data_IF_080526875657
#
_entry.id   IF_080526875657
#
_cell.length_a   1.000
_cell.length_b   1.000
_cell.length_c   1.000
_cell.angle_alpha   90.00
_cell.angle_beta   90.00
_cell.angle_gamma   90.00
#
_symmetry.space_group_name_H-M   'P 1'
#
loop_
_entity.id
_entity.type
_entity.pdbx_description
1 polymer ?
#
# COMPACT_ATOMS: atom_id res chain seq x y z
N UNK A 1 35.03 30.03 32.32
CA UNK A 1 34.11 30.74 31.78
C UNK A 1 33.17 30.22 30.83
N UNK A 2 32.60 29.14 30.60
CA UNK A 2 32.47 28.70 29.21
C UNK A 2 31.20 27.95 29.68
N UNK A 3 29.67 28.79 30.23
CA UNK A 3 28.72 28.53 31.03
C UNK A 3 27.32 29.33 30.13
N UNK A 4 27.37 29.95 29.32
CA UNK A 4 26.11 31.33 29.07
C UNK A 4 26.18 30.70 27.54
N UNK A 5 27.32 30.47 26.87
CA UNK A 5 26.85 30.76 25.30
C UNK A 5 26.87 29.22 24.79
N UNK A 6 26.71 28.12 25.79
CA UNK A 6 26.48 26.69 25.42
C UNK A 6 25.13 26.46 25.83
N UNK A 7 25.15 26.97 27.19
CA UNK A 7 23.33 26.57 27.64
C UNK A 7 22.34 27.52 26.67
N UNK A 8 22.58 28.60 26.67
CA UNK A 8 21.73 29.48 25.34
C UNK A 8 21.80 28.61 23.77
N UNK A 9 23.07 28.14 23.64
CA UNK A 9 23.23 26.89 22.15
C UNK A 9 22.40 26.45 22.25
N UNK A 10 22.44 25.70 23.42
CA UNK A 10 21.52 24.28 23.80
C UNK A 10 20.08 24.50 23.57
N UNK A 11 19.55 25.66 24.05
CA UNK A 11 17.97 26.05 24.13
C UNK A 11 17.70 26.74 22.93
N UNK A 12 18.52 27.23 22.20
CA UNK A 12 18.24 27.32 20.62
C UNK A 12 17.76 26.44 19.72
N UNK A 13 18.97 25.18 19.78
CA UNK A 13 18.54 24.39 19.48
C UNK A 13 17.42 23.17 19.67
N UNK A 14 16.78 23.06 21.23
CA UNK A 14 16.20 22.89 21.40
C UNK A 14 14.63 22.81 20.94
N UNK A 15 14.69 24.43 20.66
CA UNK A 15 13.50 25.00 19.75
C UNK A 15 13.62 24.70 18.25
N UNK A 16 14.34 24.39 18.29
CA UNK A 16 14.48 24.20 16.67
C UNK A 16 14.25 22.25 16.26
N UNK A 17 14.21 21.37 17.33
CA UNK A 17 14.17 20.46 16.99
C UNK A 17 12.48 19.70 17.20
N UNK A 18 11.49 20.37 17.72
CA UNK A 18 10.23 20.32 17.69
C UNK A 18 9.92 20.11 15.91
N UNK A 19 10.13 20.98 14.80
CA UNK A 19 9.81 21.35 13.55
C UNK A 19 10.52 20.23 13.05
N UNK A 20 11.40 19.63 13.04
CA UNK A 20 12.22 18.57 12.43
C UNK A 20 10.50 17.01 12.66
N UNK A 21 10.73 17.24 13.44
CA UNK A 21 10.03 16.39 13.74
C UNK A 21 7.92 16.21 13.60
N UNK A 22 7.72 17.51 13.28
CA UNK A 22 6.03 17.50 12.51
C UNK A 22 6.28 17.02 11.14
N UNK A 23 7.73 17.85 10.45
CA UNK A 23 7.98 17.12 9.26
C UNK A 23 8.14 15.33 8.56
N UNK A 24 8.05 14.37 9.51
CA UNK A 24 7.98 13.27 9.31
C UNK A 24 6.53 12.43 9.14
N UNK A 25 5.81 13.72 9.63
CA UNK A 25 4.68 12.68 9.57
C UNK A 25 3.51 12.80 7.78
N UNK A 26 4.62 12.35 7.04
CA UNK A 26 3.93 11.60 5.86
C UNK A 26 3.24 10.92 6.35
N UNK A 27 1.97 10.66 7.23
CA UNK A 27 0.84 9.68 6.98
C UNK A 27 0.56 9.80 5.66
N UNK A 28 0.73 8.35 4.81
CA UNK A 28 -0.03 8.27 3.25
C UNK A 28 -1.42 8.54 3.50
N UNK A 29 -2.08 10.03 4.03
CA UNK A 29 -3.42 9.75 3.78
C UNK A 29 -3.87 8.86 3.19
N UNK A 30 -4.95 8.27 4.03
CA UNK A 30 -5.99 7.09 3.07
C UNK A 30 -5.18 5.86 2.42
N UNK A 31 -3.96 6.07 2.87
CA UNK A 31 -2.60 4.74 2.49
C UNK A 31 -3.46 3.48 3.34
N UNK A 32 -3.37 1.89 2.52
CA UNK A 32 -2.91 0.88 3.43
C UNK A 32 -2.34 0.13 3.50
N UNK A 33 -2.61 -0.94 4.52
CA UNK A 33 -1.89 -1.93 5.00
C UNK A 33 -2.13 -3.31 4.79
N UNK A 34 -2.03 -4.74 3.59
CA UNK A 34 -2.21 -5.56 3.96
C UNK A 34 -0.90 -6.54 3.59
N UNK A 35 -1.12 -7.95 4.23
CA UNK A 35 -0.58 -9.14 4.10
C UNK A 35 0.82 -8.22 4.75
N UNK A 36 1.28 -7.32 5.37
CA UNK A 36 2.88 -6.61 5.95
C UNK A 36 3.02 -5.58 4.67
N UNK A 37 2.41 -5.27 3.53
CA UNK A 37 2.79 -4.91 2.40
C UNK A 37 1.88 -3.13 2.72
N UNK A 38 2.57 -2.25 2.27
CA UNK A 38 1.62 -0.76 2.13
C UNK A 38 1.80 -0.62 1.05
N UNK A 39 0.52 0.09 0.78
CA UNK A 39 -0.70 0.51 -0.54
C UNK A 39 -0.89 1.82 -0.38
N UNK A 40 -0.53 2.66 -1.03
CA UNK A 40 -1.22 4.23 -1.76
C UNK A 40 -2.96 4.18 -1.75
N UNK A 41 -2.99 5.14 -1.36
CA UNK A 41 -4.86 6.16 -1.44
C UNK A 41 -5.01 5.44 -3.02
N UNK A 42 -5.98 4.46 -3.50
CA UNK A 42 -6.77 3.87 -5.28
C UNK A 42 -5.47 3.19 -5.49
N UNK A 43 -4.18 2.75 -4.65
CA UNK A 43 -3.63 1.11 -5.15
C UNK A 43 -4.92 0.23 -5.48
N UNK A 44 -4.49 -0.49 -6.58
CA UNK A 44 -5.10 -1.79 -7.22
C UNK A 44 -4.07 -2.45 -7.43
N UNK A 45 -4.02 -3.99 -6.32
CA UNK A 45 -3.33 -5.26 -6.64
C UNK A 45 -3.93 -6.12 -6.44
N UNK A 46 -3.26 -7.63 -6.89
CA UNK A 46 -4.05 -8.93 -6.79
C UNK A 46 -2.97 -9.94 -5.95
N UNK A 47 -3.35 -10.04 -4.87
CA UNK A 47 -2.40 -10.97 -4.00
C UNK A 47 -2.58 -12.22 -4.40
N UNK A 48 -3.68 -12.66 -5.10
CA UNK A 48 -3.72 -14.02 -5.62
C UNK A 48 -4.45 -14.11 -7.06
N UNK A 49 -4.03 -14.98 -7.79
CA UNK A 49 -4.49 -14.63 -9.08
C UNK A 49 -5.96 -14.53 -9.55
N UNK A 50 -7.00 -14.96 -8.12
CA UNK A 50 -8.33 -14.83 -7.88
C UNK A 50 -9.17 -13.67 -7.27
N UNK A 51 -8.43 -12.62 -6.21
CA UNK A 51 -8.50 -11.99 -6.11
C UNK A 51 -7.73 -10.50 -6.37
N UNK A 52 -8.91 -9.57 -6.62
CA UNK A 52 -8.42 -8.34 -6.56
C UNK A 52 -9.12 -7.26 -5.71
N UNK A 53 -7.73 -6.83 -5.00
CA UNK A 53 -7.97 -5.82 -4.28
C UNK A 53 -7.87 -4.25 -4.33
N UNK A 54 -8.75 -3.20 -3.97
CA UNK A 54 -8.14 -1.65 -4.27
C UNK A 54 -8.20 -0.84 -2.87
N UNK A 55 -7.26 -0.29 -2.38
CA UNK A 55 -6.92 1.06 -1.55
C UNK A 55 -8.20 2.02 -1.54
N UNK A 56 -9.40 1.85 -0.65
CA UNK A 56 -9.91 3.29 -0.79
C UNK A 56 -10.00 3.95 0.78
N UNK A 57 -9.39 5.35 0.49
CA UNK A 57 -9.44 6.01 1.57
C UNK A 57 -8.98 4.97 3.33
N UNK A 58 -8.11 4.29 3.25
CA UNK A 58 -7.63 3.65 4.47
C UNK A 58 -8.13 2.67 4.32
N UNK A 59 -9.04 2.08 4.25
CA UNK A 59 -10.00 0.32 3.59
C UNK A 59 -9.28 -0.31 2.86
N UNK A 60 -8.87 -1.88 3.00
CA UNK A 60 -8.94 -2.58 1.98
C UNK A 60 -10.08 -3.14 1.63
N UNK A 61 -10.61 -3.05 0.13
CA UNK A 61 -11.43 -3.60 0.00
C UNK A 61 -11.08 -4.87 -1.51
N UNK A 62 -11.88 -6.34 -0.88
CA UNK A 62 -11.34 -6.95 -1.93
C UNK A 62 -12.43 -8.12 -2.57
N UNK A 63 -12.36 -8.11 -3.84
CA UNK A 63 -13.62 -8.85 -4.80
C UNK A 63 -12.99 -10.07 -5.13
N UNK A 64 -13.47 -11.71 -4.74
CA UNK A 64 -13.02 -12.46 -6.13
C UNK A 64 -13.39 -12.30 -7.37
N UNK A 65 -12.66 -12.92 -8.15
CA UNK A 65 -12.96 -13.04 -9.63
C UNK A 65 -13.42 -14.76 -10.00
N UNK A 66 -15.08 -13.98 -10.28
CA UNK A 66 -15.59 -15.48 -10.74
C UNK A 66 -15.69 -15.44 -12.19
N UNK A 67 -15.33 -16.38 -12.64
CA UNK A 67 -15.05 -17.10 -13.94
C UNK A 67 -16.24 -17.65 -14.94
N UNK A 68 -16.52 -16.75 -16.04
CA UNK A 68 -17.49 -17.85 -16.56
C UNK A 68 -18.26 -18.77 -16.56
N UNK A 69 -19.16 -19.79 -15.80
CA UNK A 69 -19.00 -20.96 -15.69
C UNK A 69 -20.12 -21.71 -17.14
N UNK A 70 -19.61 -20.77 -18.51
CA UNK A 70 -19.92 -21.53 -19.74
C UNK A 70 -18.54 -22.67 -20.11
N UNK A 71 -18.99 -23.98 -20.06
CA UNK A 71 -17.98 -24.53 -20.44
C UNK A 71 -16.95 -24.16 -22.10
N UNK A 72 -15.89 -23.47 -21.78
CA UNK A 72 -14.90 -23.20 -22.85
C UNK A 72 -15.52 -24.41 -23.90
N UNK A 73 -15.53 -23.99 -25.22
CA UNK A 73 -16.21 -24.39 -26.55
C UNK A 73 -14.29 -24.96 -27.07
N UNK A 74 -13.74 -25.28 -26.91
CA UNK A 74 -12.26 -25.73 -27.15
C UNK A 74 -11.71 -27.16 -26.48
N UNK A 75 -10.91 -27.70 -26.97
CA UNK A 75 -10.14 -29.18 -26.40
C UNK A 75 -9.14 -28.99 -25.66
N UNK A 76 -8.60 -27.85 -25.21
CA UNK A 76 -7.27 -27.40 -24.10
C UNK A 76 -7.23 -26.26 -24.15
N UNK A 77 -8.10 -25.89 -23.06
CA UNK A 77 -8.37 -24.34 -21.80
C UNK A 77 -7.10 -24.36 -20.96
N UNK A 78 -6.42 -23.38 -21.53
CA UNK A 78 -5.83 -23.10 -20.47
C UNK A 78 -5.30 -21.97 -19.96
N UNK A 79 -4.96 -22.08 -18.28
CA UNK A 79 -4.91 -20.59 -17.47
C UNK A 79 -3.31 -20.32 -17.54
N UNK A 80 -3.88 -18.89 -18.26
CA UNK A 80 -2.33 -18.20 -18.34
C UNK A 80 -1.67 -18.00 -16.75
N UNK A 81 -0.21 -17.73 -16.88
CA UNK A 81 0.33 -17.41 -15.63
C UNK A 81 0.10 -16.25 -14.81
N UNK A 82 -0.68 -16.12 -13.49
CA UNK A 82 -1.08 -15.03 -13.08
C UNK A 82 -2.31 -14.55 -13.50
N UNK A 83 -3.07 -15.58 -13.97
CA UNK A 83 -4.79 -15.45 -14.20
C UNK A 83 -5.60 -16.00 -12.96
N UNK A 84 -6.54 -15.90 -13.62
CA UNK A 84 -7.46 -16.72 -12.75
C UNK A 84 -8.78 -17.63 -13.60
N UNK A 85 -8.87 -17.41 -14.52
CA UNK A 85 -9.83 -17.71 -15.54
C UNK A 85 -8.92 -18.23 -17.18
N UNK A 86 -9.51 -19.45 -16.86
CA UNK A 86 -8.81 -20.21 -18.28
C UNK A 86 -9.27 -19.83 -19.77
N UNK A 87 -8.20 -19.53 -20.71
CA UNK A 87 -8.64 -18.59 -22.25
C UNK A 87 -8.33 -20.35 -22.84
N UNK A 88 -9.15 -20.28 -24.34
CA UNK A 88 -8.92 -21.16 -25.56
C UNK A 88 -7.47 -20.22 -26.19
N UNK A 89 -6.88 -20.86 -26.46
CA UNK A 89 -5.68 -20.08 -27.32
C UNK A 89 -6.15 -20.07 -28.83
#
# INVERSE_FOLDING_TARGET
MMSFVQKGSWLLLALLHPTIILAQQEAVEGGCSHLGQSYADRDVWKPEPCQICVCDSGSVLCDDIICDDQELDCPNPEIPFGECCAVCP
#
